data_IF_388022103096
#
_entry.id   IF_388022103096
#
_cell.length_a   1.000
_cell.length_b   1.000
_cell.length_c   1.000
_cell.angle_alpha   90.00
_cell.angle_beta   90.00
_cell.angle_gamma   90.00
#
_symmetry.space_group_name_H-M   'P 1'
#
loop_
_entity.id
_entity.type
_entity.pdbx_description
1 polymer ?
#
# COMPACT_ATOMS: atom_id res chain seq x y z
N UNK A 1 -19.32 12.45 -72.20
CA UNK A 1 -20.59 13.33 -72.35
C UNK A 1 -21.04 13.56 -70.79
N UNK A 2 -20.74 15.00 -71.10
CA UNK A 2 -21.54 16.52 -70.67
C UNK A 2 -21.86 16.37 -68.99
N UNK A 3 -21.17 17.34 -68.56
CA UNK A 3 -21.06 19.04 -68.03
C UNK A 3 -21.81 19.09 -66.64
N UNK A 4 -20.64 19.46 -66.07
CA UNK A 4 -20.63 21.05 -65.22
C UNK A 4 -21.82 21.78 -64.92
N UNK A 5 -21.51 21.99 -63.86
CA UNK A 5 -22.23 23.73 -62.58
C UNK A 5 -21.87 23.03 -61.56
N UNK A 6 -21.45 23.47 -60.63
CA UNK A 6 -20.98 25.13 -60.29
C UNK A 6 -22.24 26.00 -59.87
N UNK A 7 -21.56 25.99 -58.39
CA UNK A 7 -22.45 27.23 -57.63
C UNK A 7 -21.29 27.56 -56.32
N UNK A 8 -20.98 28.93 -56.29
CA UNK A 8 -20.14 29.67 -55.23
C UNK A 8 -21.47 30.18 -54.70
N UNK A 9 -21.15 30.06 -53.21
CA UNK A 9 -21.53 30.70 -52.03
C UNK A 9 -20.53 31.67 -51.36
N UNK A 10 -20.89 32.82 -51.14
CA UNK A 10 -19.88 34.13 -50.40
C UNK A 10 -20.07 33.85 -48.74
N UNK A 11 -18.80 33.83 -48.47
CA UNK A 11 -18.39 34.29 -47.01
C UNK A 11 -19.11 35.92 -46.44
N UNK A 12 -19.72 35.95 -45.86
CA UNK A 12 -19.55 37.31 -45.04
C UNK A 12 -19.01 37.24 -43.43
N UNK A 13 -17.96 37.57 -43.20
CA UNK A 13 -17.23 38.34 -42.38
C UNK A 13 -17.68 39.60 -41.35
N UNK A 14 -18.83 39.36 -40.11
CA UNK A 14 -18.90 40.84 -39.39
C UNK A 14 -17.71 41.00 -39.03
N UNK A 15 -17.10 42.21 -39.39
CA UNK A 15 -15.98 43.15 -38.75
C UNK A 15 -16.94 43.74 -37.32
N UNK A 16 -16.40 43.41 -36.17
CA UNK A 16 -16.63 44.33 -34.95
C UNK A 16 -15.52 45.28 -34.42
N UNK A 17 -16.42 46.35 -34.49
CA UNK A 17 -15.79 47.99 -34.18
C UNK A 17 -15.65 47.80 -32.60
N UNK A 18 -14.11 47.98 -32.09
CA UNK A 18 -13.64 48.18 -30.46
C UNK A 18 -14.18 49.11 -30.33
N UNK A 19 -14.75 49.79 -29.43
CA UNK A 19 -14.76 51.29 -28.76
C UNK A 19 -14.26 51.57 -27.89
N UNK A 20 -12.68 52.13 -28.21
CA UNK A 20 -11.66 52.71 -26.91
C UNK A 20 -12.46 54.09 -26.30
N UNK A 21 -12.99 53.59 -24.74
CA UNK A 21 -13.20 54.81 -23.94
C UNK A 21 -12.30 54.59 -22.67
N UNK A 22 -11.09 55.77 -23.00
CA UNK A 22 -10.38 56.30 -22.00
C UNK A 22 -10.65 56.59 -20.92
N UNK A 23 -10.64 56.38 -19.77
CA UNK A 23 -10.59 56.88 -18.51
C UNK A 23 -9.80 56.29 -17.01
N UNK A 24 -9.41 57.43 -16.91
CA UNK A 24 -8.49 57.48 -15.73
C UNK A 24 -8.81 57.01 -14.74
N UNK A 25 -8.16 56.19 -14.04
CA UNK A 25 -8.42 55.40 -13.08
C UNK A 25 -6.89 55.30 -12.05
N UNK A 26 -6.69 55.60 -11.12
CA UNK A 26 -5.75 55.56 -9.91
C UNK A 26 -5.06 54.18 -9.65
N UNK A 27 -4.18 53.51 -9.45
CA UNK A 27 -3.56 52.84 -8.77
C UNK A 27 -4.12 52.14 -7.72
N UNK A 28 -4.96 50.53 -7.76
CA UNK A 28 -5.13 49.95 -7.21
C UNK A 28 -4.44 48.97 -7.06
N UNK A 29 -3.98 47.94 -5.88
CA UNK A 29 -3.39 46.76 -5.74
C UNK A 29 -3.95 45.59 -6.42
N UNK A 30 -3.49 45.13 -7.26
CA UNK A 30 -3.81 43.73 -7.47
C UNK A 30 -3.64 42.65 -6.88
N UNK A 31 -5.10 42.72 -6.19
CA UNK A 31 -5.29 41.41 -5.49
C UNK A 31 -4.59 39.55 -6.99
N UNK A 32 -3.97 39.53 -6.05
CA UNK A 32 -3.51 38.25 -7.11
C UNK A 32 -4.43 36.98 -6.44
N UNK A 33 -5.46 36.49 -6.63
CA UNK A 33 -6.35 35.46 -6.65
C UNK A 33 -5.56 34.44 -6.96
N UNK A 34 -4.82 33.91 -5.77
CA UNK A 34 -4.04 32.68 -5.88
C UNK A 34 -5.64 31.37 -5.96
N UNK A 35 -5.59 31.41 -7.45
CA UNK A 35 -6.69 30.29 -7.52
C UNK A 35 -5.69 28.84 -7.15
N UNK A 36 -6.40 28.78 -5.66
CA UNK A 36 -5.91 27.20 -5.27
C UNK A 36 -6.54 26.38 -6.11
N UNK A 37 -6.05 25.27 -6.93
CA UNK A 37 -5.74 24.57 -8.00
C UNK A 37 -6.28 23.31 -7.18
N UNK A 38 -7.47 23.50 -7.56
CA UNK A 38 -8.01 22.25 -6.95
C UNK A 38 -7.51 20.67 -7.32
N UNK A 39 -7.29 20.38 -6.27
CA UNK A 39 -6.14 18.85 -6.54
C UNK A 39 -7.36 18.02 -7.21
N UNK A 40 -6.37 17.72 -8.50
CA UNK A 40 -7.24 16.57 -9.44
C UNK A 40 -7.69 15.74 -7.91
N UNK A 41 -9.30 14.79 -7.97
CA UNK A 41 -9.28 13.88 -7.11
C UNK A 41 -8.22 12.70 -7.73
N UNK A 42 -7.91 12.18 -7.02
CA UNK A 42 -6.59 10.92 -6.72
C UNK A 42 -7.55 9.60 -7.26
N UNK A 43 -7.24 8.92 -8.37
CA UNK A 43 -8.57 7.96 -8.62
C UNK A 43 -8.18 6.31 -6.86
N UNK A 44 -9.12 6.28 -7.04
CA UNK A 44 -10.32 5.21 -6.18
C UNK A 44 -8.71 4.37 -5.92
N UNK A 45 -8.35 4.15 -6.86
CA UNK A 45 -7.43 2.57 -6.34
C UNK A 45 -6.18 2.83 -5.78
N UNK A 46 -5.75 4.66 -6.33
CA UNK A 46 -4.42 4.86 -6.11
C UNK A 46 -3.73 5.70 -4.60
N UNK A 47 -3.10 4.75 -4.35
CA UNK A 47 -2.59 4.90 -3.14
C UNK A 47 -1.59 6.49 -2.55
N UNK A 48 -1.97 6.44 -1.66
CA UNK A 48 -2.07 8.57 -1.04
C UNK A 48 -0.61 8.32 0.04
N UNK A 49 -1.26 7.11 0.75
CA UNK A 49 -0.07 6.93 2.17
C UNK A 49 -0.18 5.60 2.27
N UNK A 50 1.34 5.24 2.92
CA UNK A 50 1.49 3.84 2.97
C UNK A 50 2.63 3.72 4.39
N UNK A 51 3.12 2.92 5.09
CA UNK A 51 3.41 2.50 6.39
C UNK A 51 3.89 1.36 6.17
N UNK A 52 5.02 0.82 5.73
CA UNK A 52 5.40 -0.46 5.58
C UNK A 52 6.81 -0.76 6.03
N UNK A 53 7.10 -1.88 6.55
CA UNK A 53 8.52 -2.67 7.45
C UNK A 53 8.64 -3.32 6.32
N UNK A 54 10.20 -3.92 6.01
CA UNK A 54 10.98 -4.65 5.47
C UNK A 54 12.26 -5.19 5.85
N UNK A 55 13.07 -6.55 5.25
CA UNK A 55 13.91 -6.62 6.20
C UNK A 55 13.83 -6.67 7.62
N UNK A 56 15.38 -6.70 8.31
CA UNK A 56 15.05 -7.13 9.67
C UNK A 56 15.88 -9.02 9.59
N UNK A 57 15.71 -9.33 10.47
CA UNK A 57 16.47 -11.07 10.89
C UNK A 57 14.36 -11.71 10.94
N UNK A 58 14.61 -11.99 9.66
CA UNK A 58 12.95 -12.63 9.63
C UNK A 58 13.44 -13.90 7.97
N UNK A 59 12.83 -14.82 8.36
CA UNK A 59 12.86 -15.45 7.77
C UNK A 59 12.33 -15.33 6.39
N UNK A 60 13.26 -14.93 4.98
CA UNK A 60 12.45 -14.62 3.71
C UNK A 60 11.01 -14.78 3.34
N UNK A 61 10.63 -15.70 3.19
CA UNK A 61 8.79 -15.78 3.10
C UNK A 61 8.16 -14.81 3.92
N UNK A 62 8.66 -14.61 5.28
CA UNK A 62 7.76 -13.13 5.78
C UNK A 62 8.05 -12.30 5.54
N UNK A 63 8.90 -11.15 4.62
CA UNK A 63 8.81 -10.54 4.19
C UNK A 63 8.83 -10.18 2.43
N UNK A 64 8.14 -11.41 2.26
CA UNK A 64 7.23 -11.64 1.04
C UNK A 64 5.74 -11.50 1.13
N UNK A 65 5.54 -12.31 2.50
CA UNK A 65 4.49 -12.47 2.71
C UNK A 65 3.96 -10.84 3.29
N UNK A 66 4.59 -9.78 3.93
CA UNK A 66 4.20 -8.89 4.90
C UNK A 66 3.25 -7.65 4.67
N UNK A 67 2.51 -7.61 5.22
CA UNK A 67 1.67 -6.60 4.73
C UNK A 67 1.68 -5.20 5.10
N UNK A 68 1.92 -4.39 4.14
CA UNK A 68 1.76 -2.68 5.01
C UNK A 68 0.89 -3.10 6.02
N UNK A 69 1.58 -1.85 7.22
CA UNK A 69 0.63 -1.59 8.54
C UNK A 69 0.02 -0.57 8.79
N UNK A 70 -0.38 0.37 7.70
CA UNK A 70 -1.29 0.92 6.67
C UNK A 70 -0.68 1.66 5.39
N UNK A 71 -2.41 1.56 5.15
CA UNK A 71 -2.39 1.94 3.51
C UNK A 71 -3.82 2.72 3.54
N UNK A 72 -3.58 4.15 2.49
CA UNK A 72 -4.66 5.14 2.32
C UNK A 72 -4.75 5.39 1.41
N UNK A 73 -5.77 5.52 0.52
CA UNK A 73 -6.25 5.39 -0.86
C UNK A 73 -6.89 6.83 -1.33
N UNK A 74 -6.88 7.11 -2.58
CA UNK A 74 -7.48 8.16 -2.89
C UNK A 74 -9.47 8.13 -2.69
N UNK A 75 -9.90 7.46 -2.73
CA UNK A 75 -11.50 7.25 -2.48
C UNK A 75 -11.42 7.85 -0.39
N UNK A 76 -10.19 7.65 -0.04
CA UNK A 76 -10.36 7.94 1.30
C UNK A 76 -10.41 6.12 2.23
N UNK A 77 -10.30 5.61 1.55
CA UNK A 77 -10.12 3.90 1.98
C UNK A 77 -8.89 3.69 2.63
N UNK A 78 -9.13 3.58 4.26
CA UNK A 78 -7.66 2.99 5.24
C UNK A 78 -7.70 1.46 5.40
N UNK A 79 -6.90 1.28 4.91
CA UNK A 79 -6.67 -0.49 5.14
C UNK A 79 -5.15 -0.85 6.14
N UNK A 80 -5.67 -1.87 7.21
CA UNK A 80 -5.22 -1.66 8.29
C UNK A 80 -5.10 -3.39 8.63
N UNK A 81 -4.04 -3.88 9.60
CA UNK A 81 -4.02 -4.90 10.19
C UNK A 81 -4.70 -4.80 11.34
N UNK A 82 -6.20 -5.39 11.60
CA UNK A 82 -6.47 -5.75 12.86
C UNK A 82 -6.08 -6.41 14.02
N UNK A 83 -6.93 -6.48 15.41
CA UNK A 83 -6.84 -7.25 16.38
C UNK A 83 -6.03 -8.91 15.87
N UNK A 84 -5.33 -9.34 16.26
CA UNK A 84 -4.97 -11.02 16.22
C UNK A 84 -5.15 -11.53 17.29
N UNK A 85 -6.38 -12.86 17.46
CA UNK A 85 -6.37 -13.55 18.40
C UNK A 85 -4.69 -14.45 19.31
N UNK A 86 -4.93 -14.11 20.40
CA UNK A 86 -3.51 -14.83 20.85
C UNK A 86 -3.76 -16.15 20.75
N UNK A 87 -4.06 -17.41 19.90
CA UNK A 87 -4.07 -18.41 19.98
C UNK A 87 -3.10 -18.80 19.58
N UNK A 88 -2.63 -20.49 19.68
CA UNK A 88 -1.79 -21.12 19.01
C UNK A 88 -2.07 -22.61 18.20
N UNK A 89 -1.91 -22.83 17.22
CA UNK A 89 -1.50 -21.29 16.08
C UNK A 89 -1.94 -20.56 16.21
N UNK A 90 -1.80 -19.69 15.12
CA UNK A 90 -2.19 -18.79 14.69
C UNK A 90 -3.13 -18.99 13.70
N UNK A 91 -4.39 -18.06 13.11
CA UNK A 91 -5.12 -18.24 11.89
C UNK A 91 -4.08 -18.07 11.02
N UNK A 92 -4.39 -18.39 9.57
CA UNK A 92 -3.46 -18.78 8.24
C UNK A 92 -4.16 -17.25 7.51
N UNK A 93 -5.31 -16.66 7.99
CA UNK A 93 -5.82 -15.19 7.03
C UNK A 93 -4.85 -14.13 8.47
N UNK A 94 -4.61 -13.22 7.72
CA UNK A 94 -4.22 -11.96 8.52
C UNK A 94 -6.12 -11.19 8.56
N UNK A 95 -5.91 -10.28 9.63
CA UNK A 95 -7.07 -9.88 9.73
C UNK A 95 -7.18 -8.53 8.84
N UNK A 96 -7.50 -8.77 7.91
CA UNK A 96 -6.96 -6.92 7.62
C UNK A 96 -8.67 -6.36 7.60
N UNK A 97 -8.70 -5.30 7.92
CA UNK A 97 -9.78 -3.96 8.03
C UNK A 97 -10.13 -3.36 7.08
N UNK A 98 -11.38 -2.40 6.99
CA UNK A 98 -11.37 -1.32 6.21
C UNK A 98 -12.11 -0.06 7.34
N UNK A 99 -11.76 0.69 6.44
CA UNK A 99 -12.69 2.12 7.57
C UNK A 99 -12.58 3.46 6.33
N UNK A 100 -13.04 4.38 6.36
CA UNK A 100 -13.14 5.42 5.50
C UNK A 100 -13.23 6.83 6.26
N UNK A 101 -12.21 7.60 5.55
CA UNK A 101 -11.25 8.74 6.14
C UNK A 101 -12.18 9.38 5.07
N UNK A 102 -12.63 10.66 5.60
CA UNK A 102 -12.89 11.81 4.74
C UNK A 102 -11.55 12.38 4.24
N UNK A 103 -11.94 13.34 2.89
CA UNK A 103 -10.90 13.47 1.58
C UNK A 103 -10.36 14.66 2.66
N UNK A 104 -10.73 15.73 3.39
CA UNK A 104 -10.21 16.80 4.15
C UNK A 104 -9.27 16.01 5.18
N UNK A 105 -9.51 14.62 5.99
CA UNK A 105 -8.41 14.52 6.78
C UNK A 105 -7.27 13.83 6.13
N UNK A 106 -7.42 12.96 4.89
CA UNK A 106 -6.29 12.53 4.27
C UNK A 106 -5.57 13.33 3.68
N UNK A 107 -5.94 15.21 3.22
CA UNK A 107 -5.11 16.02 2.90
C UNK A 107 -4.26 16.58 3.84
N UNK A 108 -5.00 16.20 5.11
CA UNK A 108 -4.34 16.92 6.04
C UNK A 108 -3.09 15.71 6.66
N UNK A 109 -3.38 14.36 6.10
CA UNK A 109 -2.04 13.68 6.87
C UNK A 109 -1.32 13.55 5.44
N UNK A 110 -1.59 13.85 4.09
CA UNK A 110 -0.81 14.19 3.61
C UNK A 110 0.14 15.12 3.58
N UNK A 111 -0.62 16.41 3.74
CA UNK A 111 0.50 17.62 4.47
C UNK A 111 1.26 17.19 5.62
N UNK A 112 0.76 16.59 6.70
CA UNK A 112 1.42 16.44 7.75
C UNK A 112 2.79 15.32 7.39
N UNK A 113 2.68 14.38 6.50
CA UNK A 113 3.49 13.00 6.05
C UNK A 113 4.64 14.21 5.39
N UNK A 114 4.58 15.17 4.34
CA UNK A 114 5.50 15.71 3.91
C UNK A 114 6.28 17.31 4.80
N UNK A 115 5.68 17.61 6.01
CA UNK A 115 6.22 18.25 6.99
C UNK A 115 7.47 17.32 8.05
N UNK A 116 6.84 16.16 8.01
CA UNK A 116 8.08 15.10 8.63
C UNK A 116 8.77 14.89 7.80
N UNK A 117 9.06 15.25 6.93
CA UNK A 117 10.15 15.13 5.45
C UNK A 117 10.32 14.10 4.61
N UNK A 118 9.22 13.47 4.42
CA UNK A 118 8.94 12.29 3.56
C UNK A 118 8.90 13.25 2.11
N UNK A 119 10.11 12.58 1.95
CA UNK A 119 10.41 13.27 0.49
C UNK A 119 11.48 12.50 -0.13
N UNK A 120 11.65 12.12 -1.57
CA UNK A 120 12.80 11.70 -2.27
C UNK A 120 13.88 12.13 -1.83
N UNK A 121 15.32 10.89 -1.53
CA UNK A 121 16.47 11.58 -0.99
C UNK A 121 16.27 12.52 0.21
N UNK A 122 15.26 12.11 0.86
CA UNK A 122 16.05 12.56 2.24
C UNK A 122 16.77 11.79 3.22
N UNK A 123 17.77 12.54 4.06
CA UNK A 123 18.74 12.23 5.00
C UNK A 123 18.09 11.69 6.24
N UNK A 124 17.90 10.48 6.48
CA UNK A 124 17.61 9.77 8.05
C UNK A 124 18.58 9.13 8.74
N UNK A 125 20.18 9.61 8.21
CA UNK A 125 21.30 8.97 8.77
C UNK A 125 20.68 7.56 8.73
N UNK A 126 21.87 6.83 9.17
CA UNK A 126 22.05 4.74 9.24
C UNK A 126 22.21 4.81 10.54
N UNK A 127 21.76 4.60 11.89
CA UNK A 127 22.45 4.42 12.92
C UNK A 127 22.87 2.37 12.85
N UNK A 128 23.74 2.41 13.94
CA UNK A 128 24.70 1.40 14.36
C UNK A 128 23.44 0.20 14.98
N UNK A 129 23.07 -0.72 14.33
CA UNK A 129 22.08 -1.87 14.65
C UNK A 129 22.07 -2.52 13.23
N UNK A 130 22.28 -3.74 13.94
CA UNK A 130 22.13 -5.07 12.87
C UNK A 130 20.99 -5.56 12.96
N UNK A 131 20.91 -6.15 11.54
CA UNK A 131 19.08 -7.24 11.71
C UNK A 131 18.17 -6.32 12.50
N UNK A 132 17.74 -4.81 12.45
CA UNK A 132 16.89 -4.12 11.94
C UNK A 132 16.30 -4.15 11.25
N UNK A 133 14.73 -4.08 11.27
CA UNK A 133 13.91 -3.34 9.76
C UNK A 133 14.07 -1.93 9.36
N UNK A 134 13.53 -2.16 7.91
CA UNK A 134 13.85 -0.48 7.41
C UNK A 134 12.19 -0.05 7.74
N UNK A 135 12.14 1.15 7.92
CA UNK A 135 9.89 1.54 7.75
C UNK A 135 10.49 2.51 6.83
N UNK A 136 9.90 1.81 5.10
CA UNK A 136 9.41 2.71 3.87
C UNK A 136 8.09 3.80 3.99
N UNK A 137 8.29 5.01 4.42
CA UNK A 137 7.19 5.61 4.07
C UNK A 137 6.53 6.19 3.55
N UNK A 138 5.64 6.34 2.09
CA UNK A 138 5.02 6.68 1.08
C UNK A 138 3.99 7.66 1.37
N UNK A 139 4.04 8.71 0.98
CA UNK A 139 3.43 10.39 0.91
C UNK A 139 3.15 10.73 -0.75
N UNK A 140 1.87 10.31 -1.38
CA UNK A 140 2.02 10.66 -2.65
C UNK A 140 3.00 9.77 -3.62
N UNK A 141 3.54 10.85 -3.96
CA UNK A 141 4.87 10.28 -5.10
C UNK A 141 6.12 10.33 -4.42
N UNK A 142 6.16 10.80 -3.36
CA UNK A 142 6.87 10.51 -2.56
C UNK A 142 7.37 9.33 -1.75
N UNK A 143 8.67 9.21 -1.48
CA UNK A 143 8.67 7.85 -0.56
C UNK A 143 10.35 7.67 0.24
N UNK A 144 10.33 7.54 1.35
CA UNK A 144 11.72 7.47 2.18
C UNK A 144 11.68 6.01 2.83
N UNK A 145 12.85 5.49 3.06
CA UNK A 145 13.72 4.23 3.99
C UNK A 145 14.14 4.54 4.74
N UNK A 146 13.88 4.26 6.18
CA UNK A 146 14.69 4.73 7.03
C UNK A 146 15.09 2.97 7.90
N UNK A 147 16.38 2.85 7.97
CA UNK A 147 16.65 2.01 8.59
C UNK A 147 16.25 1.84 10.27
N UNK A 148 16.10 1.23 10.90
CA UNK A 148 15.51 1.01 12.50
C UNK A 148 14.81 2.18 12.97
N UNK A 149 13.85 2.75 11.99
CA UNK A 149 13.03 3.72 12.70
C UNK A 149 13.09 3.94 13.87
N UNK A 150 12.52 2.79 14.73
CA UNK A 150 12.06 2.42 16.09
C UNK A 150 12.88 2.24 16.62
N UNK A 151 14.29 1.30 16.63
CA UNK A 151 15.12 0.46 16.98
C UNK A 151 16.18 1.43 17.46
N UNK A 152 16.11 2.35 17.02
CA UNK A 152 17.52 3.45 16.71
C UNK A 152 17.28 4.68 18.12
N UNK A 153 18.75 4.70 19.22
CA UNK A 153 18.80 5.16 20.55
C UNK A 153 18.37 6.67 20.15
N UNK A 154 17.93 7.64 20.47
CA UNK A 154 17.48 9.43 20.39
C UNK A 154 19.07 9.60 20.49
N UNK A 155 20.16 9.15 20.89
CA UNK A 155 21.31 9.33 21.29
C UNK A 155 22.33 8.80 20.40
N UNK A 156 21.99 7.92 19.44
CA UNK A 156 23.04 6.88 18.49
C UNK A 156 23.94 8.36 18.02
N UNK A 157 25.38 7.54 18.24
CA UNK A 157 26.23 8.51 18.02
C UNK A 157 26.56 8.81 16.41
N UNK A 158 25.86 7.78 14.92
CA UNK A 158 26.29 7.80 14.23
C UNK A 158 25.00 8.73 13.87
N UNK A 159 24.13 9.32 14.00
CA UNK A 159 23.11 10.33 13.78
C UNK A 159 23.40 11.38 14.12
N UNK A 160 23.62 12.73 13.39
CA UNK A 160 23.81 14.08 13.63
C UNK A 160 22.61 14.51 14.29
N UNK A 161 22.35 15.84 14.83
CA UNK A 161 21.26 16.10 15.47
C UNK A 161 20.49 16.26 14.11
N UNK A 162 20.77 17.03 12.98
CA UNK A 162 19.34 16.84 12.16
C UNK A 162 18.75 15.91 11.71
N UNK A 163 19.78 15.00 12.02
CA UNK A 163 19.07 13.46 11.16
C UNK A 163 18.12 12.82 12.47
N UNK A 164 18.90 13.38 13.36
CA UNK A 164 18.05 12.50 14.92
C UNK A 164 16.43 13.90 15.32
N UNK A 165 16.54 14.85 14.50
CA UNK A 165 15.45 15.75 14.47
C UNK A 165 14.21 15.54 13.62
N UNK A 166 14.63 14.88 12.19
CA UNK A 166 14.10 14.21 11.26
C UNK A 166 13.14 12.96 11.76
N UNK A 167 14.24 12.09 12.45
CA UNK A 167 13.60 10.89 12.80
C UNK A 167 12.61 10.95 13.73
N UNK A 168 12.64 11.83 14.31
CA UNK A 168 11.43 12.14 15.67
C UNK A 168 10.54 12.67 14.62
N UNK A 169 10.53 13.24 14.11
CA UNK A 169 9.24 13.97 13.43
C UNK A 169 8.32 12.70 12.57
N UNK A 170 9.32 11.97 11.89
CA UNK A 170 8.90 11.11 11.28
C UNK A 170 8.02 9.81 11.73
N UNK A 171 8.88 9.33 13.08
CA UNK A 171 8.26 8.83 13.86
C UNK A 171 6.90 9.07 14.65
N UNK A 172 6.89 10.23 15.01
CA UNK A 172 5.82 10.96 15.78
C UNK A 172 4.63 10.26 14.36
N UNK A 173 5.03 11.19 13.25
CA UNK A 173 4.10 10.79 11.77
C UNK A 173 3.45 9.67 11.98
N UNK A 174 4.56 8.41 11.75
CA UNK A 174 4.09 6.95 11.65
C UNK A 174 3.07 6.60 12.83
N UNK A 175 3.59 6.59 13.79
CA UNK A 175 2.92 6.76 15.51
C UNK A 175 1.21 6.92 15.11
N UNK A 176 0.87 8.53 14.17
CA UNK A 176 0.16 8.66 14.02
C UNK A 176 -0.70 7.88 13.41
N UNK A 177 0.07 7.43 11.99
CA UNK A 177 -0.56 7.01 10.82
C UNK A 177 -1.13 5.59 11.39
N UNK A 178 -0.19 4.98 12.03
CA UNK A 178 -0.48 3.44 12.99
C UNK A 178 -1.49 3.46 13.46
N UNK A 179 -1.95 4.65 14.48
CA UNK A 179 -2.91 4.96 15.23
C UNK A 179 -4.42 5.18 14.60
N UNK A 180 -4.71 4.97 13.71
CA UNK A 180 -6.04 5.74 13.03
C UNK A 180 -7.02 4.67 12.76
N UNK A 181 -6.84 3.21 12.82
CA UNK A 181 -7.73 2.59 13.05
C UNK A 181 -8.47 2.30 14.68
N UNK A 182 -7.84 3.02 15.38
CA UNK A 182 -8.67 3.35 16.75
C UNK A 182 -8.80 5.13 16.91
N UNK A 183 -8.54 5.76 15.71
CA UNK A 183 -8.75 7.29 16.48
C UNK A 183 -10.50 7.75 16.74
N UNK A 184 -10.48 8.24 17.64
CA UNK A 184 -11.93 9.11 17.21
C UNK A 184 -12.59 10.13 16.41
N UNK A 185 -13.55 9.76 15.73
CA UNK A 185 -14.32 10.25 14.55
C UNK A 185 -14.00 9.53 13.33
N UNK A 186 -13.18 8.60 13.40
CA UNK A 186 -13.15 7.63 12.19
C UNK A 186 -14.26 6.92 12.48
N UNK A 187 -15.04 6.03 11.41
CA UNK A 187 -16.16 5.16 11.15
C UNK A 187 -15.38 3.58 11.78
N UNK A 188 -16.20 2.89 12.26
CA UNK A 188 -15.94 1.79 13.22
C UNK A 188 -15.09 0.71 11.79
N UNK A 189 -14.17 -0.12 11.64
CA UNK A 189 -13.70 -0.87 11.25
C UNK A 189 -14.49 -2.09 10.30
N UNK A 190 -14.42 -2.35 9.12
CA UNK A 190 -15.17 -3.45 8.91
C UNK A 190 -14.25 -4.36 7.81
N UNK A 191 -14.18 -6.01 7.72
CA UNK A 191 -13.68 -6.45 7.57
C UNK A 191 -12.93 -6.31 5.79
N UNK A 192 -11.94 -6.15 5.59
CA UNK A 192 -11.25 -6.16 4.37
C UNK A 192 -11.79 -6.73 3.25
N UNK A 193 -12.46 -6.89 1.86
CA UNK A 193 -12.99 -7.89 0.64
C UNK A 193 -12.05 -7.76 -0.27
N UNK A 194 -10.90 -8.34 -0.20
CA UNK A 194 -9.80 -8.70 -1.88
C UNK A 194 -10.77 -9.26 -2.76
N UNK A 195 -9.86 -8.74 -3.81
CA UNK A 195 -10.52 -8.95 -5.04
C UNK A 195 -9.60 -10.44 -5.25
N UNK A 196 -8.47 -10.24 -5.11
CA UNK A 196 -7.08 -11.52 -5.24
C UNK A 196 -6.72 -11.35 -3.78
N UNK A 197 -6.02 -12.98 -3.90
CA UNK A 197 -5.39 -13.96 -2.52
C UNK A 197 -4.14 -13.99 -3.38
N UNK A 198 -3.72 -13.81 -2.66
CA UNK A 198 -2.02 -14.97 -3.48
C UNK A 198 -1.76 -15.67 -2.47
N UNK A 199 -1.23 -16.68 -2.51
CA UNK A 199 -1.18 -17.98 -1.87
C UNK A 199 -0.11 -18.07 -2.46
N UNK A 200 1.11 -17.44 -1.27
CA UNK A 200 2.74 -17.95 -1.22
C UNK A 200 3.11 -19.62 -0.86
N UNK A 201 3.45 -20.25 -1.51
CA UNK A 201 3.92 -21.58 -1.38
C UNK A 201 4.97 -21.84 -1.53
N UNK A 202 5.69 -22.97 -0.07
CA UNK A 202 6.85 -23.98 -0.34
C UNK A 202 6.46 -25.18 0.02
N UNK A 203 7.73 -25.70 -0.67
CA UNK A 203 7.54 -27.66 0.62
C UNK A 203 7.04 -27.34 1.56
N UNK A 204 6.40 -28.08 1.77
CA UNK A 204 6.08 -28.68 3.46
C UNK A 204 6.96 -29.45 4.26
N UNK A 205 7.57 -28.83 5.47
CA UNK A 205 8.73 -29.81 6.29
C UNK A 205 8.08 -30.39 7.21
N UNK A 206 7.66 -31.41 7.73
CA UNK A 206 6.72 -31.49 8.88
C UNK A 206 7.66 -31.14 10.09
N UNK A 207 6.65 -30.16 11.24
CA UNK A 207 7.79 -29.79 12.48
C UNK A 207 8.49 -30.62 13.05
N UNK A 208 9.57 -30.86 13.71
CA UNK A 208 9.89 -31.75 14.88
C UNK A 208 8.97 -32.31 15.62
N UNK A 209 9.58 -33.69 16.18
CA UNK A 209 8.59 -34.26 16.66
C UNK A 209 7.51 -34.50 18.25
N UNK A 210 7.79 -33.10 18.42
CA UNK A 210 7.35 -32.23 20.08
C UNK A 210 6.13 -31.40 19.63
N UNK A 211 5.15 -31.48 18.38
CA UNK A 211 4.00 -30.85 18.16
C UNK A 211 2.83 -31.89 17.71
N UNK A 212 1.78 -31.42 17.90
CA UNK A 212 0.67 -32.73 16.91
C UNK A 212 1.01 -32.70 15.99
N UNK A 213 0.59 -33.43 15.19
CA UNK A 213 0.23 -33.73 13.89
C UNK A 213 -1.01 -32.45 13.25
N UNK A 214 -0.94 -31.83 12.22
CA UNK A 214 -2.15 -31.27 11.69
C UNK A 214 -2.62 -31.90 10.51
N UNK A 215 -3.86 -32.08 10.33
CA UNK A 215 -4.59 -33.04 9.62
C UNK A 215 -3.83 -31.82 8.22
N UNK A 216 -3.83 -32.42 7.30
CA UNK A 216 -3.61 -31.89 5.57
C UNK A 216 -4.81 -31.41 5.14
N UNK A 217 -5.12 -30.51 4.46
CA UNK A 217 -6.06 -29.77 3.45
C UNK A 217 -5.88 -30.23 2.26
N UNK A 218 -6.85 -29.65 1.76
CA UNK A 218 -6.96 -30.29 -0.13
C UNK A 218 -7.09 -28.72 -0.30
N UNK A 219 -6.07 -28.24 -1.30
CA UNK A 219 -5.89 -26.76 -1.70
C UNK A 219 -7.22 -26.59 -2.63
N UNK A 220 -7.86 -25.79 -2.99
CA UNK A 220 -8.79 -25.49 -3.40
C UNK A 220 -8.86 -24.69 -4.65
N UNK A 221 -7.33 -24.13 -4.89
CA UNK A 221 -7.01 -23.06 -5.88
C UNK A 221 -6.52 -23.66 -6.87
N UNK A 222 -5.92 -22.60 -7.48
CA UNK A 222 -4.87 -22.61 -8.41
C UNK A 222 -3.68 -23.55 -8.41
N UNK A 223 -3.09 -24.57 -9.75
CA UNK A 223 -2.07 -25.24 -9.02
C UNK A 223 -1.07 -24.89 -8.42
N UNK A 224 0.00 -25.28 -7.53
CA UNK A 224 0.90 -24.97 -6.76
C UNK A 224 1.81 -25.70 -6.92
N UNK A 225 3.39 -24.90 -7.12
CA UNK A 225 3.45 -23.57 -6.24
C UNK A 225 3.47 -22.55 -6.92
N UNK A 226 3.12 -22.67 -8.32
CA UNK A 226 2.43 -21.66 -9.79
C UNK A 226 4.62 -21.38 -9.68
N UNK A 227 4.40 -19.52 -10.22
CA UNK A 227 5.81 -18.90 -10.74
C UNK A 227 6.07 -18.74 -9.81
N UNK A 228 7.40 -19.13 -9.92
CA UNK A 228 8.53 -18.63 -8.39
C UNK A 228 8.60 -17.03 -8.33
N UNK A 229 8.67 -16.51 -7.01
CA UNK A 229 8.76 -15.18 -6.59
C UNK A 229 10.08 -15.11 -6.52
N UNK A 230 11.07 -15.86 -5.47
CA UNK A 230 12.30 -16.18 -5.20
C UNK A 230 12.40 -17.91 -5.84
N UNK A 231 13.40 -18.03 -6.37
CA UNK A 231 14.14 -19.46 -7.13
C UNK A 231 14.91 -19.62 -6.14
N UNK A 232 15.53 -18.86 -5.28
CA UNK A 232 16.74 -18.80 -4.12
C UNK A 232 15.96 -19.51 -2.66
N UNK A 233 15.24 -19.01 -2.46
CA UNK A 233 14.44 -19.44 -1.27
C UNK A 233 13.27 -20.48 -1.57
N UNK A 234 12.84 -20.95 -2.93
CA UNK A 234 11.72 -21.74 -3.31
C UNK A 234 10.59 -21.48 -3.04
N UNK A 235 9.89 -20.14 -2.94
CA UNK A 235 8.86 -19.13 -2.82
C UNK A 235 8.51 -19.57 -4.14
N UNK A 236 7.12 -20.33 -4.23
CA UNK A 236 6.38 -19.99 -5.57
C UNK A 236 4.49 -19.30 -5.10
N UNK A 237 4.16 -18.18 -5.96
CA UNK A 237 3.13 -17.63 -6.18
C UNK A 237 2.19 -18.10 -6.88
N UNK A 238 1.18 -18.32 -6.45
CA UNK A 238 -0.31 -18.16 -7.22
C UNK A 238 -1.28 -17.15 -6.82
N UNK A 239 -2.25 -16.32 -7.50
CA UNK A 239 -3.10 -15.67 -7.21
C UNK A 239 -4.47 -15.99 -7.60
N UNK A 240 -5.32 -16.18 -6.48
CA UNK A 240 -6.67 -16.94 -6.96
C UNK A 240 -7.98 -15.50 -6.55
N UNK A 241 -8.40 -15.47 -8.02
CA UNK A 241 -9.60 -14.28 -8.42
C UNK A 241 -11.49 -15.05 -8.23
N UNK A 242 -11.96 -14.27 -8.27
CA UNK A 242 -13.50 -14.49 -8.41
C UNK A 242 -13.68 -16.18 -7.82
N UNK A 243 -14.61 -16.92 -8.35
CA UNK A 243 -15.04 -18.51 -7.54
C UNK A 243 -13.60 -18.70 -6.83
N UNK A 244 -12.64 -19.41 -7.70
CA UNK A 244 -11.41 -19.67 -6.83
C UNK A 244 -10.78 -19.08 -5.66
N UNK A 245 -11.26 -17.55 -5.84
CA UNK A 245 -10.81 -17.04 -4.74
C UNK A 245 -11.57 -17.08 -3.34
N UNK A 246 -13.21 -16.97 -2.99
CA UNK A 246 -13.74 -17.52 -2.61
C UNK A 246 -13.71 -18.77 -2.15
N UNK A 247 -13.36 -19.76 -2.60
CA UNK A 247 -13.17 -21.23 -2.36
C UNK A 247 -11.76 -21.53 -1.05
N UNK A 248 -10.88 -20.38 -1.71
CA UNK A 248 -9.45 -20.49 -1.09
C UNK A 248 -9.96 -19.89 0.29
N UNK A 249 -10.63 -18.32 0.23
CA UNK A 249 -10.53 -17.45 1.65
C UNK A 249 -11.34 -18.56 2.50
N UNK A 250 -12.32 -19.20 2.36
CA UNK A 250 -12.96 -20.34 3.02
C UNK A 250 -12.95 -21.57 3.12
N UNK A 251 -11.48 -22.07 2.94
CA UNK A 251 -10.57 -23.30 3.51
C UNK A 251 -9.25 -22.37 3.98
N UNK A 252 -9.22 -21.27 3.74
CA UNK A 252 -8.11 -21.03 4.75
C UNK A 252 -8.48 -20.32 6.29
N UNK A 253 -9.78 -19.89 6.27
CA UNK A 253 -10.52 -19.31 7.39
C UNK A 253 -10.72 -21.19 8.50
N UNK A 254 -10.60 -21.57 8.16
CA UNK A 254 -10.63 -23.23 8.65
C UNK A 254 -9.05 -23.89 9.40
N UNK A 255 -7.94 -22.94 8.41
CA UNK A 255 -6.76 -23.04 8.48
C UNK A 255 -5.85 -22.15 9.61
N UNK A 256 -4.31 -23.33 9.96
CA UNK A 256 -3.80 -21.94 10.68
C UNK A 256 -2.19 -22.09 9.82
N UNK A 257 -1.55 -20.92 10.28
CA UNK A 257 -0.16 -21.08 9.78
C UNK A 257 0.51 -22.08 9.73
N UNK A 258 0.21 -23.45 10.21
CA UNK A 258 1.17 -24.65 10.24
C UNK A 258 0.16 -25.73 9.72
N UNK A 259 -0.90 -25.30 9.00
CA UNK A 259 -1.84 -26.48 7.95
C UNK A 259 -1.05 -26.38 7.03
N UNK A 260 -0.77 -28.06 6.80
CA UNK A 260 -0.09 -28.73 5.36
C UNK A 260 -1.24 -29.01 4.22
N UNK A 261 -0.95 -28.16 3.31
CA UNK A 261 -1.80 -28.10 1.87
C UNK A 261 -1.65 -29.11 1.39
N UNK A 262 -2.31 -29.78 0.63
CA UNK A 262 -2.22 -31.07 -0.52
C UNK A 262 -2.61 -30.73 -1.87
N UNK A 263 -1.87 -30.70 -3.10
CA UNK A 263 -2.14 -30.29 -4.40
C UNK A 263 -0.92 -31.10 -5.56
N UNK A 264 -1.80 -32.13 -6.20
CA UNK A 264 -0.90 -32.88 -7.05
C UNK A 264 0.08 -33.61 -6.55
N UNK A 265 -0.31 -34.49 -5.39
CA UNK A 265 0.39 -35.76 -4.58
C UNK A 265 1.74 -35.50 -3.78
N UNK A 266 1.65 -33.63 -3.47
CA UNK A 266 2.80 -32.73 -2.59
C UNK A 266 1.84 -31.82 -1.77
N UNK A 267 2.50 -31.89 -0.62
CA UNK A 267 2.30 -31.12 0.72
C UNK A 267 3.30 -29.90 0.32
N UNK A 268 2.55 -28.73 0.83
CA UNK A 268 2.63 -27.53 0.84
C UNK A 268 2.79 -26.22 1.74
N UNK A 269 3.73 -25.90 1.79
CA UNK A 269 3.05 -24.79 3.75
C UNK A 269 2.90 -23.30 2.62
N UNK A 270 1.47 -23.03 2.90
CA UNK A 270 1.30 -21.57 2.45
C UNK A 270 1.49 -20.28 3.71
N UNK A 271 1.42 -19.16 2.56
CA UNK A 271 1.16 -18.03 3.33
C UNK A 271 0.16 -17.27 2.70
N UNK A 272 -1.06 -16.83 3.32
CA UNK A 272 -1.88 -16.33 2.43
C UNK A 272 -1.75 -14.54 2.55
N UNK A 273 -1.81 -14.44 1.31
CA UNK A 273 -1.64 -12.65 1.38
C UNK A 273 -2.65 -12.05 0.00
N UNK A 274 -4.07 -11.59 1.09
CA UNK A 274 -4.68 -11.16 0.94
C UNK A 274 -4.14 -9.47 -0.03
N UNK A 275 -4.48 -9.55 -1.46
CA UNK A 275 -4.10 -8.12 -2.17
C UNK A 275 -4.45 -7.11 -1.95
N UNK A 276 -3.80 -5.84 -1.52
CA UNK A 276 -4.17 -5.10 -1.42
C UNK A 276 -4.88 -3.73 -2.66
N UNK A 277 -5.79 -2.82 -3.26
CA UNK A 277 -6.05 -2.16 -3.97
C UNK A 277 -5.24 -2.05 -5.60
N UNK A 278 -4.30 -2.14 -5.16
CA UNK A 278 -3.16 -1.58 -6.61
C UNK A 278 -2.26 -2.75 -6.73
N UNK A 279 -2.51 -3.68 -5.72
CA UNK A 279 -1.77 -5.03 -6.03
C UNK A 279 -1.89 -5.91 -6.92
N UNK A 280 -1.77 -6.16 -8.23
CA UNK A 280 -2.18 -6.64 -9.12
C UNK A 280 -1.51 -8.05 -9.03
N UNK A 281 -2.04 -9.23 -8.96
CA UNK A 281 -1.53 -10.35 -8.79
C UNK A 281 0.10 -11.00 -8.39
N UNK A 282 0.45 -11.96 -8.49
CA UNK A 282 1.86 -12.28 -7.94
C UNK A 282 2.98 -11.20 -8.19
N UNK A 283 2.73 -10.92 -9.24
CA UNK A 283 3.72 -9.87 -9.73
C UNK A 283 3.84 -8.56 -8.68
N UNK A 284 3.03 -8.20 -8.27
CA UNK A 284 3.26 -6.67 -7.50
C UNK A 284 3.77 -7.40 -6.14
N UNK A 285 3.97 -8.76 -5.71
CA UNK A 285 4.93 -9.36 -4.85
C UNK A 285 6.24 -9.71 -5.07
N UNK A 286 6.81 -9.24 -6.05
CA UNK A 286 8.43 -9.67 -6.83
C UNK A 286 9.19 -8.05 -6.23
N UNK A 287 10.25 -8.52 -5.61
CA UNK A 287 11.19 -7.14 -5.37
C UNK A 287 10.94 -7.11 -3.54
N UNK A 288 9.40 -7.08 -3.17
CA UNK A 288 9.58 -6.87 -1.33
C UNK A 288 11.06 -7.83 -1.06
N UNK A 289 11.53 -6.91 -0.39
CA UNK A 289 12.97 -6.71 -0.27
C UNK A 289 13.19 -6.96 1.46
#
# INVERSE_FOLDING_TARGET
>A
MTRLRGTLAAAAVPLFLISACAGNQPAGASDTQITESAAVPAAADSLVIRVESFGGFVPAEQNVGRIPAVSVYGDGRLITEGPHAMIYPPRSLPNLQEQMLTPEYVQDLVREGKEAGVRNGADFGSPNIADAPSTRVTVGDQSVDVVALSEARPADPRLTDAQRTARTKLAAYVKKVKGLSGAEGIAEPVAYQPTTVAALARKYVPPQAAEPAVKPLEWPGPALPGDLLNANIGIGCVAATGADKDKVLAAAKESTVVTPWTNGGSQWAITFRPLLPEEQGCAALKGVR
#
